data_IF_442129047137
#
_entry.id   IF_442129047137
#
_cell.length_a   1.000
_cell.length_b   1.000
_cell.length_c   1.000
_cell.angle_alpha   90.00
_cell.angle_beta   90.00
_cell.angle_gamma   90.00
#
_symmetry.space_group_name_H-M   'P 1'
#
loop_
_entity.id
_entity.type
_entity.pdbx_description
1 polymer ?
#
# COMPACT_ATOMS: atom_id res chain seq x y z
N UNK A 1 21.76 -19.32 -8.94
CA UNK A 1 19.98 -19.74 -8.78
C UNK A 1 20.16 -21.08 -7.72
N UNK A 2 19.03 -20.79 -6.59
CA UNK A 2 18.72 -22.20 -6.52
C UNK A 2 17.89 -22.93 -7.54
N UNK A 3 18.54 -24.95 -7.73
CA UNK A 3 17.88 -25.57 -8.46
C UNK A 3 16.63 -26.21 -8.11
N UNK A 4 15.49 -25.87 -8.46
CA UNK A 4 14.30 -26.79 -7.94
C UNK A 4 13.51 -28.06 -9.10
N UNK A 5 13.43 -28.70 -8.35
CA UNK A 5 12.93 -30.11 -9.67
C UNK A 5 11.64 -29.95 -9.62
N UNK A 6 11.04 -28.76 -9.17
CA UNK A 6 9.64 -28.22 -10.12
C UNK A 6 9.57 -27.26 -9.57
N UNK A 7 8.41 -26.56 -10.52
CA UNK A 7 7.84 -25.41 -10.63
C UNK A 7 6.64 -24.94 -10.47
N UNK A 8 5.77 -24.68 -10.00
CA UNK A 8 4.58 -24.46 -9.35
C UNK A 8 3.88 -23.82 -9.54
N UNK A 9 2.97 -23.45 -10.65
CA UNK A 9 1.93 -21.92 -11.02
C UNK A 9 0.89 -21.65 -10.14
N UNK A 10 0.50 -20.82 -9.67
CA UNK A 10 -0.84 -20.69 -8.54
C UNK A 10 -1.42 -19.60 -9.40
N UNK A 11 -2.83 -20.19 -9.68
CA UNK A 11 -3.58 -18.81 -10.15
C UNK A 11 -4.63 -18.87 -8.94
N UNK A 12 -4.60 -17.99 -8.06
CA UNK A 12 -5.29 -17.94 -6.68
C UNK A 12 -6.76 -17.47 -7.03
N UNK A 13 -8.05 -18.28 -6.19
CA UNK A 13 -9.28 -17.41 -6.02
C UNK A 13 -9.71 -17.80 -4.72
N UNK A 14 -11.01 -16.84 -4.13
CA UNK A 14 -11.33 -16.98 -3.21
C UNK A 14 -11.78 -18.14 -2.90
N UNK A 15 -12.39 -19.23 -3.41
CA UNK A 15 -12.75 -20.47 -3.38
C UNK A 15 -11.12 -21.36 -4.37
N UNK A 16 -11.26 -21.54 -5.20
CA UNK A 16 -10.23 -22.22 -5.69
C UNK A 16 -8.72 -21.54 -6.05
N UNK A 17 -7.67 -22.58 -6.28
CA UNK A 17 -6.31 -22.22 -6.99
C UNK A 17 -6.52 -22.94 -7.94
N UNK A 18 -6.26 -22.61 -9.67
CA UNK A 18 -5.71 -23.21 -10.41
C UNK A 18 -4.48 -24.03 -10.59
N UNK A 19 -4.26 -24.94 -10.29
CA UNK A 19 -2.55 -25.32 -10.32
C UNK A 19 -1.50 -25.69 -11.73
N UNK A 20 -0.79 -25.06 -11.93
CA UNK A 20 0.20 -26.08 -13.48
C UNK A 20 1.83 -26.32 -12.56
N UNK A 21 2.61 -27.45 -13.35
CA UNK A 21 3.35 -27.80 -12.93
C UNK A 21 4.51 -27.46 -13.84
N UNK A 22 5.46 -27.15 -13.72
CA UNK A 22 6.51 -27.39 -15.14
C UNK A 22 7.81 -27.26 -14.45
N UNK A 23 8.83 -28.70 -14.70
CA UNK A 23 9.79 -29.82 -14.32
C UNK A 23 10.90 -28.97 -15.20
N UNK A 24 11.66 -29.26 -13.76
CA UNK A 24 12.81 -27.99 -14.23
C UNK A 24 13.98 -28.79 -15.40
N UNK A 25 14.01 -30.18 -15.81
CA UNK A 25 14.59 -30.55 -16.97
C UNK A 25 14.15 -30.08 -17.94
N UNK A 26 12.69 -29.36 -18.62
CA UNK A 26 12.35 -28.44 -19.32
C UNK A 26 11.05 -29.28 -19.80
N UNK A 27 10.49 -29.32 -20.54
CA UNK A 27 9.29 -29.25 -21.45
C UNK A 27 8.32 -28.32 -21.39
N UNK A 28 6.96 -28.73 -21.76
CA UNK A 28 5.98 -27.89 -21.47
C UNK A 28 5.37 -27.93 -20.11
N UNK A 29 5.17 -26.63 -19.72
CA UNK A 29 4.11 -26.57 -18.25
C UNK A 29 2.62 -27.76 -17.97
N UNK A 30 2.56 -28.07 -17.47
CA UNK A 30 1.57 -29.27 -17.31
C UNK A 30 0.14 -28.40 -16.73
N UNK A 31 -1.13 -27.85 -16.79
CA UNK A 31 -1.97 -28.16 -16.02
C UNK A 31 -2.16 -29.26 -14.96
N UNK A 32 -2.20 -28.85 -13.90
CA UNK A 32 -2.43 -30.48 -12.79
C UNK A 32 -4.00 -30.71 -12.43
N UNK A 33 -4.57 -29.61 -12.79
CA UNK A 33 -6.58 -29.37 -11.90
C UNK A 33 -6.41 -27.70 -11.35
N UNK A 34 -7.66 -27.82 -10.62
CA UNK A 34 -8.03 -27.32 -9.50
C UNK A 34 -8.20 -27.49 -8.05
N UNK A 35 -7.73 -26.86 -7.47
CA UNK A 35 -7.86 -27.39 -5.80
C UNK A 35 -8.75 -26.77 -4.95
N UNK A 36 -9.45 -26.46 -3.83
CA UNK A 36 -9.97 -25.65 -3.27
C UNK A 36 -8.98 -24.96 -2.24
N UNK A 37 -9.32 -23.92 -2.38
CA UNK A 37 -8.67 -22.39 -1.34
C UNK A 37 -8.12 -23.35 -0.10
N UNK A 38 -8.08 -24.00 0.96
CA UNK A 38 -7.99 -24.52 1.74
C UNK A 38 -6.84 -24.81 2.39
N UNK A 39 -6.38 -24.82 3.40
CA UNK A 39 -5.30 -25.01 4.09
C UNK A 39 -4.75 -27.14 3.62
N UNK A 40 -5.89 -27.54 3.89
CA UNK A 40 -5.66 -28.71 3.64
C UNK A 40 -5.15 -29.20 2.46
N UNK A 41 -6.10 -28.50 1.61
CA UNK A 41 -5.92 -28.69 0.35
C UNK A 41 -4.76 -28.06 -0.29
N UNK A 42 -4.30 -27.16 -0.06
CA UNK A 42 -2.68 -26.76 -0.11
C UNK A 42 -1.80 -28.08 0.05
N UNK A 43 -2.00 -28.24 1.57
CA UNK A 43 -1.30 -29.30 1.83
C UNK A 43 -0.89 -30.82 1.76
N UNK A 44 -1.88 -30.82 1.15
CA UNK A 44 -2.32 -32.37 0.06
C UNK A 44 -1.72 -31.89 -1.33
N UNK A 45 -1.52 -31.05 -1.80
CA UNK A 45 -0.87 -30.66 -3.13
C UNK A 45 0.46 -30.91 -2.56
N UNK A 46 0.97 -30.22 -1.83
CA UNK A 46 2.28 -29.75 -1.39
C UNK A 46 2.87 -31.01 -1.22
N UNK A 47 2.21 -32.44 -0.22
CA UNK A 47 2.77 -33.39 -0.26
C UNK A 47 2.34 -34.50 -1.65
N UNK A 48 1.74 -34.42 -2.04
CA UNK A 48 1.48 -35.12 -3.86
C UNK A 48 2.38 -34.84 -4.44
N UNK A 49 3.06 -33.47 -4.68
CA UNK A 49 4.07 -32.66 -5.81
C UNK A 49 5.37 -33.26 -5.45
N UNK A 50 5.58 -33.46 -3.87
CA UNK A 50 7.05 -33.88 -3.48
C UNK A 50 7.02 -35.25 -2.49
N UNK A 51 6.87 -36.21 -3.43
CA UNK A 51 6.59 -37.35 -2.35
C UNK A 51 8.23 -37.94 -1.71
N UNK A 52 9.18 -37.84 -2.34
CA UNK A 52 10.64 -38.11 -2.36
C UNK A 52 11.03 -36.56 -1.03
N UNK A 53 10.39 -35.91 -0.52
CA UNK A 53 10.91 -34.73 0.41
C UNK A 53 11.68 -33.47 -0.27
N UNK A 54 11.65 -33.30 -1.75
CA UNK A 54 12.63 -32.67 -2.46
C UNK A 54 11.56 -31.09 -2.44
N UNK A 55 12.46 -29.94 -2.04
CA UNK A 55 12.57 -28.75 -2.21
C UNK A 55 11.93 -28.10 -3.55
N UNK A 56 10.68 -27.57 -3.71
CA UNK A 56 10.05 -27.10 -4.99
C UNK A 56 9.56 -25.62 -4.69
N UNK A 57 9.84 -24.93 -5.95
CA UNK A 57 9.58 -23.47 -6.33
C UNK A 57 7.68 -23.52 -6.35
N UNK A 58 7.12 -22.36 -5.93
CA UNK A 58 5.69 -22.26 -6.08
C UNK A 58 5.71 -20.48 -6.16
N UNK A 59 4.96 -20.28 -7.00
CA UNK A 59 4.41 -18.64 -7.39
C UNK A 59 3.01 -18.65 -7.39
N UNK A 60 2.79 -17.14 -7.14
CA UNK A 60 1.37 -16.76 -7.43
C UNK A 60 1.35 -15.51 -7.72
N UNK A 61 0.15 -14.71 -8.10
CA UNK A 61 -0.21 -13.15 -8.17
C UNK A 61 -0.58 -12.96 -6.95
N UNK A 62 0.08 -11.27 -6.62
CA UNK A 62 -0.71 -10.86 -5.43
C UNK A 62 -1.92 -10.78 -5.95
N UNK A 63 -2.64 -10.64 -5.11
CA UNK A 63 -4.50 -9.68 -4.90
C UNK A 63 -4.76 -10.73 -3.49
N UNK A 64 -6.35 -10.55 -3.76
CA UNK A 64 -7.02 -10.14 -2.50
C UNK A 64 -7.09 -11.15 -1.39
N UNK A 65 -6.24 -13.00 -2.36
CA UNK A 65 -5.66 -14.10 -1.17
C UNK A 65 -5.00 -13.75 -0.23
N UNK A 66 -4.28 -12.28 -0.17
CA UNK A 66 -3.21 -12.03 0.37
C UNK A 66 -1.60 -13.18 0.32
N UNK A 67 -1.64 -12.86 1.69
CA UNK A 67 -0.41 -13.86 1.87
C UNK A 67 -0.31 -15.55 2.41
N UNK A 68 -1.78 -15.37 3.00
CA UNK A 68 -1.69 -17.03 3.62
C UNK A 68 -0.88 -18.08 2.79
N UNK A 69 -1.08 -18.67 2.03
CA UNK A 69 -0.69 -19.59 0.79
C UNK A 69 0.99 -19.20 1.08
N UNK A 70 1.59 -18.63 1.19
CA UNK A 70 2.67 -18.14 1.02
C UNK A 70 3.26 -18.27 2.12
N UNK A 71 3.03 -17.85 3.29
CA UNK A 71 3.05 -18.35 4.79
C UNK A 71 3.18 -19.99 4.77
N UNK A 72 1.67 -20.56 4.35
CA UNK A 72 1.87 -22.07 4.28
C UNK A 72 2.65 -22.90 3.52
N UNK A 73 3.39 -22.39 2.35
CA UNK A 73 3.73 -23.17 1.71
C UNK A 73 5.66 -22.82 2.43
N UNK A 74 5.85 -22.08 2.45
CA UNK A 74 7.17 -21.22 3.27
C UNK A 74 7.34 -22.23 4.75
N UNK A 75 6.07 -22.69 5.06
CA UNK A 75 6.30 -23.27 6.90
C UNK A 75 6.19 -24.81 6.49
N UNK A 76 6.14 -25.21 4.68
CA UNK A 76 5.84 -26.74 4.74
C UNK A 76 7.70 -26.55 4.21
N UNK A 77 8.70 -26.06 4.52
CA UNK A 77 9.85 -26.09 3.83
C UNK A 77 10.17 -26.01 2.44
N UNK A 78 8.94 -25.26 1.47
CA UNK A 78 9.26 -24.64 -0.11
C UNK A 78 9.20 -23.61 0.09
N UNK A 79 10.02 -23.19 -1.16
CA UNK A 79 9.81 -21.76 -1.61
C UNK A 79 8.83 -21.25 -2.13
N UNK A 80 8.62 -19.95 -1.95
CA UNK A 80 7.39 -19.53 -2.80
C UNK A 80 7.31 -17.92 -2.61
N UNK A 81 6.99 -17.41 -4.20
CA UNK A 81 7.46 -16.10 -4.37
C UNK A 81 5.63 -15.63 -5.03
N UNK A 82 5.80 -14.24 -4.85
CA UNK A 82 4.34 -13.64 -4.76
C UNK A 82 5.06 -12.47 -5.55
N UNK A 83 4.10 -12.58 -7.03
CA UNK A 83 4.96 -11.62 -7.83
C UNK A 83 3.60 -10.63 -8.14
N UNK A 84 4.14 -9.31 -8.33
CA UNK A 84 2.88 -8.07 -9.10
C UNK A 84 2.38 -8.43 -10.46
N UNK A 85 1.05 -8.24 -10.29
CA UNK A 85 0.73 -8.52 -11.81
C UNK A 85 1.47 -7.65 -12.84
N UNK A 86 1.61 -6.19 -12.36
CA UNK A 86 2.24 -5.39 -13.44
C UNK A 86 3.75 -5.69 -13.93
N UNK A 87 3.91 -6.63 -12.86
CA UNK A 87 5.32 -7.11 -13.41
C UNK A 87 5.66 -8.32 -14.13
N UNK A 88 4.26 -8.88 -14.10
CA UNK A 88 4.33 -10.24 -14.92
C UNK A 88 4.18 -10.28 -16.60
N UNK A 89 5.33 -10.83 -17.39
CA UNK A 89 5.41 -10.44 -18.89
C UNK A 89 4.42 -10.85 -19.17
N UNK A 90 4.09 -10.18 -20.56
CA UNK A 90 2.95 -10.62 -21.54
C UNK A 90 3.40 -10.57 -22.99
N UNK A 91 2.74 -11.32 -23.57
CA UNK A 91 3.22 -12.03 -25.25
C UNK A 91 1.90 -10.82 -25.98
N UNK A 92 2.75 -9.79 -26.50
CA UNK A 92 1.56 -8.86 -27.51
C UNK A 92 0.60 -10.20 -28.63
N UNK A 93 -0.28 -9.66 -28.73
CA UNK A 93 -2.03 -10.27 -28.71
C UNK A 93 -2.47 -11.37 -28.05
N UNK A 94 -1.92 -11.68 -26.60
CA UNK A 94 -2.42 -12.74 -25.96
C UNK A 94 -3.97 -12.46 -25.23
N UNK A 95 -5.03 -12.62 -25.95
CA UNK A 95 -6.54 -12.25 -25.62
C UNK A 95 -7.12 -13.07 -25.15
N UNK A 96 -6.79 -14.28 -24.75
CA UNK A 96 -7.58 -15.46 -24.31
C UNK A 96 -7.10 -15.48 -22.68
N UNK A 97 -7.96 -15.22 -21.47
CA UNK A 97 -7.75 -15.00 -20.47
C UNK A 97 -8.15 -16.32 -19.59
N UNK A 98 -7.17 -16.95 -18.83
CA UNK A 98 -8.15 -18.70 -18.36
C UNK A 98 -7.50 -18.97 -17.48
N UNK A 99 -8.03 -19.24 -15.40
CA UNK A 99 -7.14 -19.82 -14.76
C UNK A 99 -5.55 -20.86 -15.21
N UNK A 100 -6.10 -21.89 -16.18
CA UNK A 100 -5.37 -22.83 -16.68
C UNK A 100 -4.45 -22.28 -17.30
N UNK A 101 -4.83 -20.98 -18.42
CA UNK A 101 -3.60 -20.08 -18.90
C UNK A 101 -2.68 -19.66 -17.60
N UNK A 102 -3.45 -19.25 -17.02
CA UNK A 102 -2.55 -18.06 -16.03
C UNK A 102 -1.43 -18.51 -14.79
N UNK A 103 -2.12 -19.65 -14.72
CA UNK A 103 -1.31 -20.72 -13.79
C UNK A 103 -0.46 -21.67 -14.49
N UNK A 104 -0.30 -22.27 -15.45
CA UNK A 104 0.97 -22.63 -16.92
C UNK A 104 1.81 -21.31 -17.11
N UNK A 105 1.89 -20.16 -17.35
CA UNK A 105 2.43 -19.32 -17.39
C UNK A 105 3.29 -18.75 -16.17
N UNK A 106 2.29 -18.60 -15.39
CA UNK A 106 3.36 -18.56 -14.21
C UNK A 106 4.23 -19.66 -13.76
N UNK A 107 3.70 -20.68 -13.88
CA UNK A 107 4.55 -22.06 -13.43
C UNK A 107 6.34 -21.90 -14.48
N UNK A 108 5.71 -22.03 -15.86
CA UNK A 108 7.12 -21.18 -16.76
C UNK A 108 7.74 -19.94 -16.78
N UNK A 109 7.25 -18.91 -15.80
CA UNK A 109 7.92 -17.94 -16.46
C UNK A 109 8.55 -18.14 -14.34
N UNK A 110 8.40 -18.77 -13.75
CA UNK A 110 9.43 -19.03 -12.68
C UNK A 110 10.43 -19.91 -12.84
N UNK A 111 10.25 -21.16 -13.80
CA UNK A 111 11.06 -21.14 -14.06
C UNK A 111 12.38 -20.73 -14.65
N UNK A 112 11.81 -20.11 -16.01
CA UNK A 112 12.92 -19.19 -16.26
C UNK A 112 13.31 -17.98 -16.06
N UNK A 113 12.89 -17.95 -14.75
CA UNK A 113 13.65 -16.54 -13.48
C UNK A 113 13.20 -15.29 -14.36
N UNK A 114 11.85 -15.37 -14.83
CA UNK A 114 11.54 -14.26 -15.33
C UNK A 114 10.74 -13.58 -14.59
N UNK A 115 10.18 -13.69 -13.53
CA UNK A 115 9.29 -13.00 -12.57
C UNK A 115 10.05 -12.68 -11.28
N UNK A 116 9.66 -11.45 -11.50
CA UNK A 116 10.09 -10.82 -9.79
C UNK A 116 9.01 -10.87 -9.11
N UNK A 117 9.52 -10.88 -7.57
CA UNK A 117 9.26 -11.60 -6.62
C UNK A 117 8.89 -9.93 -5.84
N UNK A 118 8.06 -9.61 -5.23
CA UNK A 118 7.49 -8.36 -3.99
C UNK A 118 7.95 -9.23 -2.78
N UNK A 119 8.47 -8.28 -2.08
CA UNK A 119 8.20 -7.92 -0.50
C UNK A 119 7.11 -8.30 -0.17
N UNK A 120 7.15 -9.86 0.90
CA UNK A 120 5.67 -9.85 1.99
C UNK A 120 6.23 -9.62 3.11
N UNK A 121 5.49 -8.87 3.52
CA UNK A 121 5.72 -8.64 5.09
C UNK A 121 5.33 -9.56 5.98
N UNK A 122 5.96 -9.57 6.90
CA UNK A 122 5.42 -10.34 8.29
C UNK A 122 3.81 -9.69 8.87
N UNK A 123 3.32 -10.88 9.59
CA UNK A 123 2.64 -10.42 9.93
C UNK A 123 1.97 -9.00 10.76
N UNK A 124 3.01 -8.89 11.59
CA UNK A 124 2.84 -7.28 12.49
C UNK A 124 2.85 -6.10 11.65
N UNK A 125 4.13 -6.21 10.04
CA UNK A 125 4.66 -5.67 9.61
C UNK A 125 2.74 -5.31 8.60
N UNK A 126 2.37 -6.40 8.27
CA UNK A 126 0.87 -6.33 7.36
C UNK A 126 -0.56 -5.62 8.10
N UNK A 127 -0.53 -6.31 9.47
CA UNK A 127 -1.26 -5.27 10.15
C UNK A 127 -1.40 -4.01 10.70
N UNK A 128 0.13 -3.18 10.77
CA UNK A 128 0.62 -1.78 10.36
C UNK A 128 0.22 -1.58 9.75
N UNK A 129 -0.05 -1.84 8.06
CA UNK A 129 -0.27 -1.88 6.74
C UNK A 129 -2.03 -1.85 6.78
N UNK A 130 -2.14 -2.83 7.39
CA UNK A 130 -3.83 -2.61 7.63
C UNK A 130 -4.50 -1.86 8.40
N UNK A 131 -3.84 -1.24 9.55
CA UNK A 131 -4.22 -0.11 10.04
C UNK A 131 -4.46 1.23 9.78
N UNK A 132 -2.69 1.38 8.71
CA UNK A 132 -2.78 3.09 8.04
C UNK A 132 -3.98 2.67 7.23
N UNK A 133 -4.13 1.96 6.35
CA UNK A 133 -5.14 2.13 4.76
C UNK A 133 -6.44 1.90 5.84
N UNK A 134 -6.76 1.40 6.59
CA UNK A 134 -8.31 1.91 7.31
C UNK A 134 -8.19 3.07 7.62
N UNK A 135 -7.71 3.99 8.48
CA UNK A 135 -7.49 5.72 9.09
C UNK A 135 -7.48 6.38 7.55
N UNK A 136 -6.41 5.75 6.32
CA UNK A 136 -6.64 6.60 4.94
C UNK A 136 -8.21 6.49 4.44
N UNK A 137 -8.75 5.23 4.38
CA UNK A 137 -10.24 4.66 3.82
C UNK A 137 -11.34 5.61 4.75
N UNK A 138 -10.73 5.52 5.65
CA UNK A 138 -12.04 6.62 6.99
C UNK A 138 -11.79 8.18 7.10
N UNK A 139 -10.41 8.27 6.15
CA UNK A 139 -10.09 9.80 5.82
C UNK A 139 -10.93 10.07 4.49
N UNK A 140 -10.98 9.10 3.56
CA UNK A 140 -11.70 9.03 2.50
C UNK A 140 -13.51 9.57 2.38
N UNK A 141 -13.38 8.83 3.35
CA UNK A 141 -15.30 8.73 3.87
C UNK A 141 -15.64 10.06 4.88
N UNK A 142 -14.82 10.64 5.81
CA UNK A 142 -14.85 12.03 6.16
C UNK A 142 -14.40 12.90 4.97
N UNK A 143 -14.21 12.68 3.93
CA UNK A 143 -14.20 14.05 2.73
C UNK A 143 -15.49 13.84 1.93
N UNK A 144 -15.97 12.77 1.87
CA UNK A 144 -17.16 12.34 1.19
C UNK A 144 -18.52 12.95 1.78
N UNK A 145 -18.64 12.84 3.53
CA UNK A 145 -19.49 13.25 4.12
C UNK A 145 -19.76 14.74 3.96
N UNK A 146 -18.14 15.47 4.54
CA UNK A 146 -17.94 16.54 4.05
C UNK A 146 -18.32 16.95 3.02
N UNK A 147 -18.10 16.39 1.83
CA UNK A 147 -18.75 17.19 0.52
C UNK A 147 -20.15 16.79 0.39
N UNK A 148 -20.88 16.02 0.90
CA UNK A 148 -22.34 15.93 1.05
C UNK A 148 -23.16 16.98 1.55
N UNK A 149 -22.52 17.20 2.77
CA UNK A 149 -23.08 18.54 3.89
C UNK A 149 -22.96 19.65 3.22
N UNK A 150 -21.58 19.77 2.53
CA UNK A 150 -21.40 21.29 1.89
C UNK A 150 -22.28 21.61 0.65
N UNK A 151 -22.73 20.40 -0.29
CA UNK A 151 -23.57 20.68 -1.16
C UNK A 151 -25.10 20.41 -1.07
N UNK A 152 -25.45 20.36 0.32
CA UNK A 152 -26.49 19.81 0.52
C UNK A 152 -26.92 21.48 1.21
N UNK A 153 -26.37 22.24 1.65
CA UNK A 153 -26.47 23.56 2.76
C UNK A 153 -25.95 24.81 1.23
N UNK A 154 -25.14 24.10 0.29
CA UNK A 154 -25.21 25.26 -0.98
C UNK A 154 -26.73 25.40 -2.28
N UNK A 155 -27.27 24.24 -1.70
CA UNK A 155 -28.34 23.81 -2.84
C UNK A 155 -30.03 24.80 -2.01
N UNK A 156 -29.74 25.04 -0.89
CA UNK A 156 -30.35 25.65 -0.01
C UNK A 156 -29.93 26.72 0.70
N UNK A 157 -29.29 27.23 -0.41
CA UNK A 157 -28.30 28.78 0.07
C UNK A 157 -27.97 29.71 1.67
N UNK A 158 -27.75 28.39 2.34
CA UNK A 158 -26.80 28.48 3.30
C UNK A 158 -25.64 28.17 3.33
N UNK A 159 -24.88 29.31 3.29
CA UNK A 159 -23.46 29.42 3.02
C UNK A 159 -23.00 30.44 3.74
N UNK A 160 -21.36 29.36 4.57
CA UNK A 160 -20.98 29.87 6.23
C UNK A 160 -19.84 30.93 5.03
N UNK A 161 -19.53 32.35 5.86
CA UNK A 161 -19.51 33.70 5.58
C UNK A 161 -18.24 33.36 4.91
N UNK A 162 -17.83 33.84 3.52
CA UNK A 162 -16.51 33.66 3.24
C UNK A 162 -15.27 34.38 4.14
N UNK A 163 -14.24 33.61 3.93
CA UNK A 163 -12.71 34.01 4.26
C UNK A 163 -12.88 33.29 5.15
N UNK A 164 -13.41 32.47 6.43
CA UNK A 164 -13.52 31.96 7.38
C UNK A 164 -13.60 30.62 7.00
N UNK A 165 -12.18 29.60 7.77
CA UNK A 165 -12.02 28.01 7.78
C UNK A 165 -13.35 27.37 7.94
N UNK A 166 -13.69 26.45 7.01
CA UNK A 166 -14.57 25.11 6.99
C UNK A 166 -14.14 24.59 8.29
N UNK A 167 -15.29 23.76 9.04
CA UNK A 167 -14.89 22.26 9.55
C UNK A 167 -14.28 22.60 11.19
N UNK A 168 -14.09 24.05 11.40
CA UNK A 168 -14.05 24.66 12.58
C UNK A 168 -15.30 24.31 14.07
N UNK A 169 -14.75 24.46 15.39
CA UNK A 169 -15.73 24.50 16.23
C UNK A 169 -16.78 25.68 15.82
N UNK A 170 -16.33 26.71 14.84
CA UNK A 170 -17.31 28.35 14.84
C UNK A 170 -18.32 27.64 13.45
N UNK A 171 -17.43 27.22 13.00
CA UNK A 171 -18.24 26.46 11.42
C UNK A 171 -19.58 25.38 11.81
N UNK A 172 -19.13 24.50 13.22
CA UNK A 172 -20.39 23.89 13.56
C UNK A 172 -21.03 24.24 14.65
N UNK A 173 -20.83 25.28 14.82
CA UNK A 173 -21.92 25.93 15.68
C UNK A 173 -22.30 27.09 15.01
N UNK A 174 -22.00 27.26 14.01
CA UNK A 174 -22.95 28.54 13.29
C UNK A 174 -23.82 27.31 12.57
N UNK A 175 -23.81 25.90 12.20
CA UNK A 175 -24.42 24.78 11.64
C UNK A 175 -25.21 24.55 11.89
N UNK A 176 -25.32 24.35 13.91
CA UNK A 176 -26.06 24.42 15.26
C UNK A 176 -27.17 25.40 15.04
N UNK A 177 -26.66 26.37 14.54
CA UNK A 177 -28.00 27.82 14.41
C UNK A 177 -28.81 27.62 13.38
N UNK A 178 -28.34 26.84 12.61
CA UNK A 178 -29.57 26.24 10.77
C UNK A 178 -30.48 26.00 11.48
N UNK A 179 -31.70 26.67 10.53
CA UNK A 179 -33.16 25.69 10.75
C UNK A 179 -33.37 25.76 9.32
N UNK A 180 -33.82 24.16 9.07
CA UNK A 180 -35.03 24.36 7.94
C UNK A 180 -36.64 24.40 7.97
N UNK A 181 -37.43 25.19 7.36
CA UNK A 181 -38.60 25.52 7.75
C UNK A 181 -39.23 24.26 7.14
N UNK A 182 -39.17 22.88 6.27
CA UNK A 182 -39.63 21.85 6.17
C UNK A 182 -38.86 20.81 6.88
N UNK A 183 -39.94 20.26 7.99
CA UNK A 183 -39.28 19.27 8.73
C UNK A 183 -38.64 18.24 8.26
N UNK A 184 -38.64 17.57 7.15
CA UNK A 184 -37.85 16.55 6.47
C UNK A 184 -36.71 17.20 5.88
N UNK A 185 -36.53 18.03 5.31
CA UNK A 185 -34.96 19.08 5.49
C UNK A 185 -34.33 19.10 7.10
N UNK A 186 -34.69 19.12 7.82
CA UNK A 186 -34.42 19.99 9.25
C UNK A 186 -33.61 18.17 9.48
N UNK A 187 -34.24 17.13 9.21
CA UNK A 187 -34.11 15.74 9.70
C UNK A 187 -32.69 15.05 8.77
N UNK A 188 -32.47 15.28 7.34
CA UNK A 188 -32.30 15.38 6.67
C UNK A 188 -30.79 15.82 6.63
N UNK A 189 -30.35 17.32 7.14
CA UNK A 189 -29.20 18.05 7.72
C UNK A 189 -28.56 17.51 8.71
N UNK A 190 -29.71 16.86 9.79
CA UNK A 190 -28.79 16.59 10.86
C UNK A 190 -28.29 14.90 10.13
N UNK A 191 -28.67 14.32 9.80
CA UNK A 191 -28.06 13.04 8.98
C UNK A 191 -26.65 13.42 8.66
N UNK A 192 -26.83 14.60 7.81
CA UNK A 192 -25.88 14.61 7.08
C UNK A 192 -25.02 15.57 8.28
N UNK A 193 -24.57 15.98 9.39
CA UNK A 193 -24.23 16.97 10.40
C UNK A 193 -23.69 15.74 11.23
N UNK A 194 -24.11 14.77 11.83
CA UNK A 194 -23.78 13.43 12.31
C UNK A 194 -23.10 12.58 11.63
N UNK A 195 -23.52 12.08 10.26
CA UNK A 195 -22.18 11.62 9.14
C UNK A 195 -21.37 12.19 9.71
N UNK A 196 -21.04 13.49 9.63
CA UNK A 196 -19.56 14.09 9.57
C UNK A 196 -18.85 13.90 10.48
N UNK A 197 -19.59 14.10 11.70
CA UNK A 197 -19.08 13.93 13.34
C UNK A 197 -18.71 12.37 13.39
N UNK A 198 -19.22 11.62 13.15
CA UNK A 198 -19.12 10.21 12.98
C UNK A 198 -17.91 9.64 12.46
N UNK A 199 -17.80 10.14 11.09
CA UNK A 199 -16.39 10.22 10.04
C UNK A 199 -15.03 10.70 10.93
N UNK A 200 -15.49 11.99 11.34
CA UNK A 200 -14.19 12.53 12.50
C UNK A 200 -13.89 11.65 13.55
N UNK A 201 -15.13 10.97 14.30
CA UNK A 201 -14.62 10.46 14.92
C UNK A 201 -13.58 9.39 15.20
N UNK A 202 -14.37 8.70 13.53
CA UNK A 202 -13.37 6.97 13.19
C UNK A 202 -11.78 7.32 13.08
N UNK A 203 -11.81 8.58 12.42
CA UNK A 203 -10.42 9.10 11.94
C UNK A 203 -9.54 9.21 12.95
N UNK A 204 -10.70 10.27 14.22
CA UNK A 204 -9.56 10.45 15.53
C UNK A 204 -9.41 9.11 16.33
N UNK A 205 -9.77 7.98 16.10
CA UNK A 205 -9.90 6.81 17.06
C UNK A 205 -8.96 6.43 16.49
N UNK A 206 -8.99 5.37 14.99
CA UNK A 206 -7.74 5.12 14.34
C UNK A 206 -6.51 5.98 14.58
N UNK A 207 -6.48 7.20 14.94
CA UNK A 207 -5.17 7.90 14.72
C UNK A 207 -4.56 7.66 16.48
N UNK A 208 -5.40 7.85 17.08
CA UNK A 208 -5.37 7.07 18.50
C UNK A 208 -4.64 5.34 18.84
N UNK A 209 -4.95 4.79 17.69
CA UNK A 209 -4.80 3.08 18.05
C UNK A 209 -3.51 3.39 17.28
N UNK A 210 -2.95 4.00 16.09
CA UNK A 210 -1.49 4.08 15.52
C UNK A 210 -0.74 4.66 16.55
N UNK A 211 -1.19 5.75 17.58
CA UNK A 211 -0.24 6.36 18.66
C UNK A 211 0.42 5.15 19.51
N UNK A 212 -0.71 4.66 19.84
CA UNK A 212 -0.26 3.32 20.99
C UNK A 212 0.39 1.95 20.27
N UNK A 213 0.44 1.77 18.78
CA UNK A 213 0.99 0.89 18.36
C UNK A 213 2.38 1.12 18.06
N UNK A 214 2.69 2.58 17.79
CA UNK A 214 3.86 2.62 17.59
C UNK A 214 4.74 2.29 18.81
N UNK A 215 4.28 2.68 20.25
CA UNK A 215 4.98 2.05 21.66
C UNK A 215 5.74 0.81 21.84
N UNK A 216 5.16 0.07 20.80
CA UNK A 216 5.97 -1.76 20.77
C UNK A 216 6.28 -2.10 19.39
N UNK A 217 5.62 -1.03 18.32
CA UNK A 217 6.72 -1.18 16.91
C UNK A 217 8.12 -1.51 16.73
N UNK A 218 8.12 -2.55 15.99
CA UNK A 218 10.28 -2.76 15.75
C UNK A 218 10.75 -1.66 14.90
N UNK A 219 9.77 -1.05 14.65
CA UNK A 219 10.21 0.31 12.94
C UNK A 219 10.32 1.38 14.27
N UNK A 220 9.60 1.13 15.33
CA UNK A 220 9.25 2.73 16.30
C UNK A 220 10.54 3.83 16.01
N UNK A 221 11.66 3.46 16.13
CA UNK A 221 13.26 4.16 15.94
C UNK A 221 13.12 4.94 14.54
N UNK A 222 12.57 4.09 13.56
CA UNK A 222 12.56 4.92 12.04
C UNK A 222 11.62 5.53 11.99
N UNK A 223 10.71 5.44 12.39
CA UNK A 223 8.98 6.21 12.30
C UNK A 223 10.07 7.90 13.33
N UNK A 224 10.41 7.71 13.89
CA UNK A 224 10.67 9.07 15.14
C UNK A 224 11.69 9.64 14.21
N UNK A 225 12.71 9.25 13.59
CA UNK A 225 13.67 9.58 12.86
C UNK A 225 13.01 10.51 11.45
N UNK A 226 12.01 9.22 10.99
CA UNK A 226 11.50 10.19 10.11
C UNK A 226 10.56 11.71 10.21
N UNK A 227 9.86 11.36 11.56
CA UNK A 227 9.59 12.81 11.73
C UNK A 227 10.44 13.73 12.22
N UNK A 228 11.54 13.70 12.47
CA UNK A 228 12.44 14.86 12.05
C UNK A 228 12.42 15.54 10.99
N UNK A 229 12.19 15.34 9.92
CA UNK A 229 11.89 15.92 8.48
C UNK A 229 11.07 16.45 8.78
N UNK A 230 10.86 17.80 7.42
CA UNK A 230 10.08 18.83 7.73
C UNK A 230 9.16 18.16 6.64
N UNK A 231 7.65 18.40 7.29
CA UNK A 231 6.45 17.73 6.58
C UNK A 231 5.91 16.42 6.86
N UNK A 232 7.13 15.56 7.56
CA UNK A 232 6.91 14.31 7.80
C UNK A 232 5.90 14.21 9.79
N UNK A 233 4.69 14.26 9.63
CA UNK A 233 4.16 13.72 11.27
C UNK A 233 4.11 12.44 11.18
N UNK A 234 3.18 12.16 12.40
CA UNK A 234 3.26 10.80 12.61
C UNK A 234 2.76 9.83 11.68
N UNK A 235 1.16 9.97 11.13
CA UNK A 235 0.86 9.20 10.21
C UNK A 235 1.31 9.48 8.85
N UNK A 236 1.85 10.26 8.48
CA UNK A 236 2.91 9.96 7.35
C UNK A 236 3.90 8.88 7.57
N UNK A 237 4.78 9.18 8.85
CA UNK A 237 5.82 8.16 8.96
C UNK A 237 5.70 6.72 8.81
N UNK A 238 4.50 6.49 10.00
CA UNK A 238 3.60 5.27 9.60
C UNK A 238 3.42 4.54 8.44
N UNK A 239 2.90 5.55 7.63
CA UNK A 239 1.88 4.81 6.77
C UNK A 239 3.86 4.46 5.48
N UNK A 240 4.60 5.11 5.41
CA UNK A 240 5.77 4.78 4.83
C UNK A 240 6.44 4.28 5.08
N UNK A 241 6.49 3.79 6.76
CA UNK A 241 6.83 2.60 7.50
C UNK A 241 6.49 0.70 7.10
N UNK A 242 4.86 1.32 7.42
CA UNK A 242 3.86 0.53 7.08
C UNK A 242 4.13 -0.38 5.55
N UNK A 243 4.21 0.26 4.68
CA UNK A 243 3.80 0.27 3.16
C UNK A 243 5.50 -0.27 3.09
N UNK A 244 6.35 0.24 2.94
CA UNK A 244 8.12 0.07 2.85
C UNK A 244 8.40 -1.13 3.52
N UNK A 245 8.17 -1.42 5.16
CA UNK A 245 8.73 -2.11 5.63
C UNK A 245 10.53 -2.17 5.69
N UNK A 246 11.26 -3.22 5.70
CA UNK A 246 12.44 -3.07 5.99
C UNK A 246 13.54 -1.84 4.92
N UNK A 247 13.83 -0.92 5.32
CA UNK A 247 14.10 0.07 4.13
C UNK A 247 15.66 -0.03 3.61
N UNK A 248 16.28 -1.04 4.60
CA UNK A 248 17.61 -1.37 4.07
C UNK A 248 17.92 -2.39 2.82
N UNK A 249 16.60 -2.75 2.40
CA UNK A 249 16.45 -3.84 1.07
C UNK A 249 16.52 -2.65 -0.03
N UNK A 250 16.38 -1.61 -0.04
CA UNK A 250 16.85 -0.76 -0.92
C UNK A 250 18.71 0.06 -0.80
N UNK A 251 19.72 -0.07 -2.27
CA UNK A 251 20.48 0.03 -2.07
C UNK A 251 21.00 1.31 -1.97
N UNK A 252 20.12 1.95 -2.51
CA UNK A 252 20.17 3.59 -3.07
C UNK A 252 18.58 3.93 -2.77
N UNK A 253 18.52 5.84 -2.42
CA UNK A 253 17.27 6.67 -2.66
C UNK A 253 17.24 6.40 -4.07
N UNK A 254 17.76 6.40 -5.46
CA UNK A 254 17.00 6.21 -6.55
C UNK A 254 16.47 4.78 -6.71
N UNK A 255 16.73 3.37 -6.18
CA UNK A 255 16.16 2.40 -6.05
C UNK A 255 14.90 2.54 -5.47
N UNK A 256 14.61 2.98 -4.44
CA UNK A 256 13.64 3.77 -3.30
C UNK A 256 12.81 4.60 -4.44
N UNK A 257 12.73 5.50 -4.85
CA UNK A 257 12.31 6.39 -6.11
C UNK A 257 11.73 5.84 -7.48
N UNK A 258 12.53 4.53 -7.78
CA UNK A 258 12.20 3.88 -9.13
C UNK A 258 11.14 2.79 -8.41
N UNK A 259 11.15 2.56 -7.38
CA UNK A 259 10.25 1.25 -6.24
C UNK A 259 8.99 1.93 -6.22
N UNK A 260 9.15 3.32 -6.15
CA UNK A 260 7.75 3.97 -5.89
C UNK A 260 7.42 5.16 -7.10
N UNK A 261 7.59 4.49 -7.99
CA UNK A 261 7.84 5.22 -9.28
C UNK A 261 7.28 6.72 -9.17
N UNK A 262 8.49 7.71 -8.48
CA UNK A 262 8.88 8.61 -8.56
C UNK A 262 9.81 9.05 -9.58
N UNK A 263 10.49 8.32 -10.52
CA UNK A 263 11.11 8.36 -11.51
C UNK A 263 10.48 9.03 -12.88
N UNK A 264 10.66 9.93 -14.12
CA UNK A 264 10.07 10.23 -14.53
C UNK A 264 10.61 9.17 -15.82
N UNK A 265 9.25 8.93 -16.45
CA UNK A 265 9.37 7.71 -17.96
C UNK A 265 10.16 8.15 -19.00
N UNK A 266 10.99 7.44 -19.18
CA UNK A 266 11.36 7.61 -20.93
C UNK A 266 11.74 6.81 -21.63
N UNK A 267 11.73 7.42 -23.10
CA UNK A 267 11.66 6.74 -24.18
C UNK A 267 12.31 7.62 -24.68
N UNK A 268 13.87 6.80 -24.94
CA UNK A 268 14.84 6.79 -25.48
C UNK A 268 15.04 6.01 -26.62
N UNK A 269 15.49 6.35 -27.74
CA UNK A 269 15.83 5.83 -29.36
C UNK A 269 16.94 6.64 -29.65
N UNK A 270 18.05 5.87 -30.02
CA UNK A 270 19.30 6.71 -29.92
C UNK A 270 20.01 8.14 -30.00
N UNK A 271 19.85 8.99 -30.16
CA UNK A 271 20.11 10.04 -29.89
C UNK A 271 18.90 11.17 -29.52
N UNK A 272 17.77 10.14 -29.58
CA UNK A 272 16.82 10.89 -28.78
C UNK A 272 16.22 10.58 -27.52
N UNK A 273 15.68 11.34 -26.87
CA UNK A 273 15.33 11.03 -25.25
C UNK A 273 14.11 12.16 -25.49
N UNK A 274 13.21 11.38 -24.86
CA UNK A 274 11.84 11.89 -24.18
C UNK A 274 11.51 11.44 -22.83
N UNK A 275 11.86 12.39 -21.94
CA UNK A 275 11.05 12.74 -20.87
C UNK A 275 9.54 12.79 -20.71
N UNK A 276 8.99 11.74 -19.26
CA UNK A 276 7.29 12.18 -19.56
C UNK A 276 7.26 12.47 -17.99
N UNK A 277 5.96 12.83 -17.64
CA UNK A 277 5.60 12.56 -16.27
C UNK A 277 6.17 11.46 -15.41
N UNK A 278 6.26 11.15 -13.81
CA UNK A 278 6.89 9.94 -13.37
C UNK A 278 6.10 8.80 -13.58
N UNK A 279 6.71 7.82 -13.44
CA UNK A 279 6.02 6.55 -14.38
C UNK A 279 4.65 5.80 -13.05
N UNK A 280 4.30 6.26 -11.96
CA UNK A 280 3.71 6.33 -10.71
C UNK A 280 3.31 4.16 -10.68
N UNK A 281 4.09 3.79 -11.15
CA UNK A 281 4.08 2.75 -10.28
C UNK A 281 4.44 2.16 -9.41
N UNK A 282 4.38 0.43 -8.97
CA UNK A 282 4.64 0.77 -7.15
C UNK A 282 3.70 1.77 -6.22
N UNK A 283 4.24 1.31 -5.16
CA UNK A 283 2.98 1.75 -4.12
C UNK A 283 3.08 2.78 -3.76
N UNK A 284 1.29 3.15 -3.97
CA UNK A 284 0.89 4.61 -4.41
C UNK A 284 0.61 4.96 -3.03
N UNK A 285 0.15 4.65 -1.85
CA UNK A 285 0.10 5.42 -0.94
C UNK A 285 1.49 5.98 -0.18
N UNK A 286 2.63 5.23 -0.06
CA UNK A 286 3.96 5.74 -0.05
C UNK A 286 4.01 7.05 -0.99
N UNK A 287 3.70 6.84 -2.20
CA UNK A 287 4.19 7.85 -3.65
C UNK A 287 3.25 9.71 -2.48
N UNK A 288 1.74 9.01 -2.56
CA UNK A 288 0.75 9.93 -2.08
C UNK A 288 1.57 11.11 -0.96
N UNK A 289 1.81 10.16 0.26
CA UNK A 289 2.08 11.06 1.55
C UNK A 289 3.15 11.95 1.38
N UNK A 290 4.40 11.18 0.46
CA UNK A 290 5.28 11.63 -0.04
C UNK A 290 5.61 12.99 -1.06
N UNK A 291 4.84 12.71 -2.12
CA UNK A 291 3.94 14.13 -2.66
C UNK A 291 4.11 15.20 -1.89
N UNK A 292 2.55 14.52 -1.26
CA UNK A 292 2.14 15.76 -0.05
C UNK A 292 2.89 16.76 0.46
N UNK A 293 3.79 15.33 1.60
CA UNK A 293 4.89 16.55 2.15
C UNK A 293 6.01 17.07 1.25
N UNK A 294 6.41 16.57 0.25
CA UNK A 294 6.91 17.56 -1.06
C UNK A 294 6.85 18.50 -0.81
N UNK A 295 5.97 19.00 -0.59
CA UNK A 295 5.20 20.89 -0.88
C UNK A 295 5.75 21.17 0.33
N UNK A 296 6.15 21.07 1.53
CA UNK A 296 6.75 21.77 2.44
C UNK A 296 8.15 22.22 2.45
N UNK A 297 8.97 21.61 1.42
CA UNK A 297 9.45 22.14 0.65
C UNK A 297 10.11 23.23 -0.40
N UNK A 298 8.94 23.54 -0.73
CA UNK A 298 8.49 25.22 -1.63
C UNK A 298 8.92 26.24 -0.36
N UNK A 299 8.76 26.30 0.52
CA UNK A 299 8.97 26.95 1.66
C UNK A 299 10.77 27.85 2.09
N UNK A 300 11.49 28.23 2.46
CA UNK A 300 12.85 28.38 2.88
C UNK A 300 13.04 27.86 3.74
N UNK A 301 14.35 27.23 3.94
CA UNK A 301 14.97 26.70 5.14
C UNK A 301 14.82 27.03 6.58
N UNK A 302 13.95 26.85 7.53
CA UNK A 302 14.00 27.30 8.37
C UNK A 302 13.76 25.86 9.93
N UNK A 303 14.01 26.24 10.85
CA UNK A 303 14.57 25.78 11.86
C UNK A 303 13.24 26.07 13.19
N UNK A 304 11.92 25.67 13.04
CA UNK A 304 10.92 25.98 13.88
C UNK A 304 10.86 25.40 15.18
N UNK A 305 10.39 25.93 16.33
CA UNK A 305 10.43 24.93 17.35
C UNK A 305 9.67 23.84 17.89
N UNK A 306 9.21 23.57 16.96
CA UNK A 306 7.89 22.24 16.72
C UNK A 306 9.03 21.47 16.43
N UNK A 307 9.65 21.65 14.95
CA UNK A 307 10.76 20.87 14.39
C UNK A 307 12.16 20.49 15.35
N UNK A 308 12.34 21.43 16.10
CA UNK A 308 13.67 21.28 17.09
C UNK A 308 13.46 20.59 18.17
N UNK A 309 12.45 20.29 18.51
CA UNK A 309 11.81 19.85 19.76
C UNK A 309 11.70 17.88 19.14
N UNK A 310 11.53 17.76 18.01
CA UNK A 310 11.41 16.18 17.33
C UNK A 310 12.69 16.21 16.53
N UNK A 311 13.37 16.57 16.18
CA UNK A 311 14.75 16.45 16.01
C UNK A 311 16.01 16.23 17.12
N UNK A 312 15.52 17.20 18.23
CA UNK A 312 16.28 16.93 19.33
C UNK A 312 16.36 15.36 19.94
N UNK A 313 14.94 14.84 19.77
CA UNK A 313 15.01 13.62 20.35
C UNK A 313 15.90 12.58 19.55
N UNK A 314 16.22 12.56 18.02
CA UNK A 314 17.03 12.07 17.37
C UNK A 314 18.41 11.91 17.23
N UNK A 315 19.25 11.10 16.80
CA UNK A 315 20.94 11.03 16.76
C UNK A 315 21.50 12.22 15.75
N UNK A 316 22.33 13.42 15.97
CA UNK A 316 22.82 14.07 15.28
C UNK A 316 23.39 13.95 13.89
N UNK A 317 23.44 12.63 13.82
CA UNK A 317 23.12 12.41 12.48
C UNK A 317 21.87 12.58 11.34
N UNK A 318 20.45 12.09 11.99
CA UNK A 318 19.13 12.17 11.62
C UNK A 318 19.37 13.82 11.63
N UNK A 319 19.74 14.47 12.76
CA UNK A 319 19.32 16.02 12.77
C UNK A 319 19.86 17.25 11.39
N UNK A 320 21.68 16.03 11.26
CA UNK A 320 21.65 17.41 9.80
C UNK A 320 21.33 16.19 9.00
N UNK A 321 20.80 14.81 8.76
CA UNK A 321 20.06 14.97 7.65
C UNK A 321 18.64 15.83 7.49
N UNK A 322 18.12 16.04 8.44
CA UNK A 322 16.58 16.38 8.36
C UNK A 322 17.05 17.90 7.94
N UNK A 323 18.04 18.86 8.53
CA UNK A 323 18.49 19.85 7.75
C UNK A 323 18.77 20.22 6.20
N UNK A 324 20.02 19.33 6.04
CA UNK A 324 20.37 19.25 4.92
C UNK A 324 19.16 19.01 3.48
N UNK A 325 17.96 18.44 3.91
CA UNK A 325 16.72 18.39 3.02
C UNK A 325 16.29 18.95 3.44
N UNK A 326 16.28 20.04 4.34
CA UNK A 326 15.57 21.78 3.68
C UNK A 326 16.32 22.60 2.85
N UNK A 327 17.46 22.16 2.78
CA UNK A 327 18.38 23.56 2.10
C UNK A 327 18.59 22.79 0.78
N UNK A 328 17.69 21.37 0.31
CA UNK A 328 17.89 21.41 -1.44
C UNK A 328 16.76 21.79 -2.22
#
# INVERSE_FOLDING_TARGET
MREFSKYVGLDTHKETVAVAVADAIGGEARYYGEIANTPEAIRKLVKKLCPDGEVISFCYEAGPCGYEIYRQISQLGHHCSVVAPSLIPRKPGERVKTDRRDSEKLSRLDRAGELTAVWVPDQEQEAMRDLTRAREDMKGLERITKQRLNAFLLRYGRIYESGKSRWTQAHFRWMEGLKFDVAVQQIVFQEYVDAVKQAEARVAGLEKEMEKALENWVLAPVVEALMALRGIKLITAMTVMAELGDISRFDSPRQLMSFLGLVPSERSSGQTSHRGGITKTGNSHVRRVLVETGWCYRFPARKTAYLQRRAEKCSGTVQAIAWKAQKR
#
